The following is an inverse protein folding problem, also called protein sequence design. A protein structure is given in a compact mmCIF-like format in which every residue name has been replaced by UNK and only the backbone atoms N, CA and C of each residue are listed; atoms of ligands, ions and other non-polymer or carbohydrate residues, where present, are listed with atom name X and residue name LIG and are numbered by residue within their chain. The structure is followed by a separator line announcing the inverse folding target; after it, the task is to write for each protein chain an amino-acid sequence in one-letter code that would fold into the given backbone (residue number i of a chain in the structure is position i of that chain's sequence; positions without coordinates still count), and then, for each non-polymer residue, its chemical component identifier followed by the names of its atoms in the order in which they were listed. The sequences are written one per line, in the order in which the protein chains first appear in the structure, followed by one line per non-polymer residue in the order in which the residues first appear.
data_IF_402771531443
#
_entry.id   IF_402771531443
#
_cell.length_a   1.000
_cell.length_b   1.000
_cell.length_c   1.000
_cell.angle_alpha   90.00
_cell.angle_beta   90.00
_cell.angle_gamma   90.00
#
_symmetry.space_group_name_H-M   'P 1'
#
loop_
_entity.id
_entity.type
_entity.pdbx_description
1 polymer ?
#
# COMPACT_ATOMS: atom_id res chain seq x y z
N UNK A 1 -0.18 -42.45 28.76
CA UNK A 1 0.90 -40.95 29.42
C UNK A 1 0.37 -40.57 30.44
N UNK A 2 0.24 -39.90 31.59
CA UNK A 2 -0.35 -39.40 32.71
C UNK A 2 0.73 -38.41 32.58
N UNK A 3 0.66 -37.10 32.53
CA UNK A 3 1.42 -36.45 33.21
C UNK A 3 1.66 -36.16 34.51
N UNK A 4 2.77 -36.12 35.63
CA UNK A 4 2.86 -36.12 37.02
C UNK A 4 2.40 -34.79 37.13
N UNK A 5 1.67 -34.79 38.53
CA UNK A 5 1.13 -33.30 38.88
C UNK A 5 2.22 -31.99 39.05
N UNK A 6 3.32 -32.01 38.87
CA UNK A 6 4.69 -31.50 38.21
C UNK A 6 5.19 -31.03 36.77
N UNK A 7 4.74 -32.13 36.06
CA UNK A 7 4.32 -31.90 34.52
C UNK A 7 3.77 -31.50 34.17
N UNK A 8 2.52 -31.56 34.88
CA UNK A 8 0.71 -30.63 34.49
C UNK A 8 1.25 -29.26 34.83
N UNK A 9 1.59 -29.24 35.88
CA UNK A 9 2.25 -27.70 36.16
C UNK A 9 2.88 -26.80 35.20
N UNK A 10 4.30 -27.32 34.82
CA UNK A 10 5.15 -26.82 33.88
C UNK A 10 4.15 -26.46 32.67
N UNK A 11 3.82 -27.93 32.24
CA UNK A 11 2.94 -27.33 30.73
C UNK A 11 1.82 -26.43 30.91
N UNK A 12 0.73 -26.11 32.06
CA UNK A 12 0.45 -25.09 32.31
C UNK A 12 1.13 -23.22 32.23
N UNK A 13 2.07 -23.80 32.75
CA UNK A 13 3.11 -22.17 32.97
C UNK A 13 3.38 -21.75 31.14
N UNK A 14 3.85 -23.22 30.57
CA UNK A 14 4.49 -23.12 28.96
C UNK A 14 3.58 -22.34 28.66
N UNK A 15 2.17 -23.13 27.90
CA UNK A 15 0.87 -22.23 27.41
C UNK A 15 0.54 -21.10 28.02
N UNK A 16 0.85 -20.38 28.95
CA UNK A 16 0.07 -19.87 30.06
C UNK A 16 1.39 -18.30 29.74
N UNK A 17 2.66 -18.26 29.12
CA UNK A 17 3.40 -17.68 28.80
C UNK A 17 3.35 -17.87 27.63
N UNK A 18 3.01 -18.31 26.57
CA UNK A 18 3.09 -18.35 25.25
C UNK A 18 1.87 -17.58 24.57
N UNK A 19 0.52 -17.73 25.23
CA UNK A 19 -1.08 -16.50 25.33
C UNK A 19 -0.37 -15.84 25.56
N UNK A 20 -0.14 -15.19 26.26
CA UNK A 20 0.98 -13.79 26.89
C UNK A 20 1.91 -13.54 25.73
N UNK A 21 2.95 -14.24 25.17
CA UNK A 21 3.92 -13.54 24.15
C UNK A 21 2.92 -13.23 22.73
N UNK A 22 1.41 -14.59 22.50
CA UNK A 22 1.39 -13.95 21.28
C UNK A 22 0.03 -12.89 21.60
N UNK A 23 -0.76 -12.82 22.44
CA UNK A 23 -1.04 -11.52 23.09
C UNK A 23 -0.25 -9.78 23.16
N UNK A 24 1.16 -10.12 23.11
CA UNK A 24 1.85 -8.93 23.33
C UNK A 24 2.06 -8.85 21.62
N UNK A 25 2.40 -9.80 21.21
CA UNK A 25 2.79 -9.66 19.31
C UNK A 25 1.63 -9.03 18.74
N UNK A 26 0.09 -9.49 18.96
CA UNK A 26 -0.79 -8.84 18.37
C UNK A 26 -1.38 -7.82 18.90
N UNK A 27 -0.82 -7.31 19.94
CA UNK A 27 -0.94 -5.23 20.52
C UNK A 27 -0.09 -4.97 19.78
N UNK A 28 1.18 -5.20 19.76
CA UNK A 28 2.26 -4.48 18.77
C UNK A 28 1.92 -4.83 17.41
N UNK A 29 1.51 -5.65 17.41
CA UNK A 29 1.08 -5.42 15.75
C UNK A 29 0.02 -4.47 15.56
N UNK A 30 -0.96 -4.11 16.02
CA UNK A 30 -1.96 -3.28 15.75
C UNK A 30 -1.74 -1.93 15.87
N UNK A 31 -0.36 -1.48 17.02
CA UNK A 31 0.29 -0.26 16.86
C UNK A 31 0.97 0.08 15.41
N UNK A 32 1.31 -0.83 14.58
CA UNK A 32 2.52 -0.73 13.27
C UNK A 32 1.02 0.27 12.75
N UNK A 33 1.46 1.42 12.21
CA UNK A 33 0.92 2.11 11.06
C UNK A 33 0.49 1.31 9.90
N UNK A 34 0.17 1.42 8.97
CA UNK A 34 -0.35 0.30 7.85
C UNK A 34 0.95 0.13 7.10
N UNK A 35 0.94 -1.15 6.96
CA UNK A 35 2.00 -1.59 6.34
C UNK A 35 2.10 -0.93 5.29
N UNK A 36 3.53 -0.37 4.81
CA UNK A 36 3.66 0.31 3.31
C UNK A 36 4.40 -0.85 2.45
N UNK A 37 3.45 -1.47 1.91
CA UNK A 37 3.47 -2.83 1.38
C UNK A 37 3.86 -3.25 0.30
N UNK A 38 3.62 -2.16 -0.89
CA UNK A 38 4.13 -1.97 -2.30
C UNK A 38 5.37 -1.76 -2.53
N UNK A 39 5.79 -1.85 -3.65
CA UNK A 39 6.57 -1.45 -4.22
C UNK A 39 7.42 -0.21 -4.48
N UNK A 40 6.07 0.13 -4.61
CA UNK A 40 6.45 2.21 -4.83
C UNK A 40 6.88 2.53 -3.24
N UNK A 41 5.77 2.09 -2.55
CA UNK A 41 5.73 2.72 -1.15
C UNK A 41 7.15 2.41 -0.57
N UNK A 42 7.76 1.31 -1.05
CA UNK A 42 9.14 1.09 -0.72
C UNK A 42 10.15 2.06 -1.22
N UNK A 43 10.03 2.22 -2.21
CA UNK A 43 11.26 3.55 -2.64
C UNK A 43 11.02 4.28 -2.18
N UNK A 44 9.83 4.87 -1.90
CA UNK A 44 9.72 6.23 -0.94
C UNK A 44 10.17 6.38 0.37
N UNK A 45 9.95 4.85 0.85
CA UNK A 45 10.90 4.63 2.20
C UNK A 45 12.02 5.05 1.91
N UNK A 46 12.51 4.39 0.82
CA UNK A 46 14.37 4.08 0.45
C UNK A 46 14.51 5.80 0.63
N UNK A 47 13.82 7.32 0.18
CA UNK A 47 14.03 8.02 -0.22
C UNK A 47 14.07 9.12 1.13
N UNK A 48 12.80 8.56 1.54
CA UNK A 48 12.80 8.72 3.44
C UNK A 48 13.97 9.31 4.50
N UNK A 49 14.30 7.58 4.04
CA UNK A 49 15.49 6.85 4.91
C UNK A 49 17.38 8.09 4.29
N UNK A 50 17.40 8.44 3.21
CA UNK A 50 18.03 9.46 2.77
C UNK A 50 17.99 10.71 2.94
N UNK A 51 17.03 11.05 4.10
CA UNK A 51 16.73 12.32 4.62
C UNK A 51 15.90 13.88 3.43
N UNK A 52 15.76 12.96 1.85
CA UNK A 52 15.07 13.82 1.21
C UNK A 52 13.36 14.06 1.53
N UNK A 53 12.89 14.98 1.00
CA UNK A 53 11.76 15.82 0.95
C UNK A 53 11.00 15.71 -0.25
N UNK A 54 11.77 15.40 -1.29
CA UNK A 54 11.00 15.11 -2.43
C UNK A 54 11.78 14.48 -3.36
N UNK A 55 11.13 13.73 -4.46
CA UNK A 55 11.36 12.67 -5.45
C UNK A 55 11.05 12.57 -6.59
N UNK A 56 11.30 12.23 -7.59
CA UNK A 56 10.55 11.67 -8.90
C UNK A 56 10.68 10.23 -9.34
N UNK A 57 10.11 9.54 -9.11
CA UNK A 57 9.67 8.09 -9.31
C UNK A 57 9.01 8.02 -10.98
N UNK A 58 9.86 7.03 -11.86
CA UNK A 58 8.39 6.48 -12.75
C UNK A 58 9.04 4.92 -12.73
N UNK A 59 7.39 4.93 -12.61
CA UNK A 59 7.14 3.38 -12.20
C UNK A 59 7.94 2.77 -13.03
N UNK A 60 8.14 2.40 -14.33
CA UNK A 60 9.04 1.33 -14.94
C UNK A 60 10.24 1.36 -13.92
N UNK A 61 10.94 1.97 -12.83
CA UNK A 61 11.98 2.13 -12.10
C UNK A 61 11.13 1.45 -10.93
N UNK A 62 10.46 0.99 -10.95
CA UNK A 62 10.05 0.22 -9.57
C UNK A 62 9.45 -0.94 -9.87
N UNK A 63 8.41 -1.48 -11.06
CA UNK A 63 7.56 -1.96 -11.68
C UNK A 63 8.55 -2.90 -12.78
N UNK A 64 9.49 -2.29 -13.35
CA UNK A 64 10.37 -3.11 -14.02
C UNK A 64 9.90 -2.61 -15.73
N UNK A 65 11.01 -3.50 -16.65
CA UNK A 65 10.90 -3.04 -18.33
C UNK A 65 9.15 -3.02 -18.38
N UNK A 66 8.17 -4.20 -18.52
CA UNK A 66 7.04 -4.85 -18.64
C UNK A 66 5.77 -3.22 -18.07
N UNK A 67 6.11 -2.32 -17.04
CA UNK A 67 6.10 -1.14 -16.93
C UNK A 67 5.22 -0.08 -18.42
N UNK A 68 4.15 -0.09 -19.19
CA UNK A 68 4.20 0.62 -19.88
C UNK A 68 3.22 2.43 -19.72
N UNK A 69 2.48 1.92 -18.83
CA UNK A 69 1.46 3.28 -18.97
C UNK A 69 1.30 3.02 -16.87
N UNK A 70 0.66 3.83 -16.19
CA UNK A 70 -0.04 3.97 -15.37
C UNK A 70 -1.00 5.16 -14.75
N UNK A 71 -1.55 5.27 -14.29
CA UNK A 71 -2.64 6.02 -13.96
C UNK A 71 -3.23 5.68 -12.39
N UNK A 72 -4.20 6.91 -11.63
CA UNK A 72 -4.51 6.66 -10.63
C UNK A 72 -5.89 6.80 -10.32
N UNK A 73 -6.37 6.01 -9.18
CA UNK A 73 -7.48 5.79 -8.78
C UNK A 73 -7.71 6.91 -7.62
N UNK A 74 -8.76 7.27 -7.84
CA UNK A 74 -8.64 8.89 -6.62
C UNK A 74 -9.96 8.31 -5.48
N UNK A 75 -10.09 8.71 -4.18
CA UNK A 75 -11.12 8.16 -3.56
C UNK A 75 -12.85 8.90 -3.56
N UNK A 76 -13.68 7.86 -3.86
CA UNK A 76 -14.99 7.90 -4.17
C UNK A 76 -15.42 7.92 -5.81
N UNK A 77 -13.93 7.99 -6.42
CA UNK A 77 -14.38 6.72 -7.71
C UNK A 77 -15.43 5.57 -7.55
N UNK A 78 -16.17 5.37 -8.45
CA UNK A 78 -17.25 4.40 -8.41
C UNK A 78 -16.45 3.06 -9.23
N UNK A 79 -17.34 1.96 -8.74
CA UNK A 79 -17.08 1.15 -9.24
C UNK A 79 -17.21 1.06 -10.77
N UNK A 80 -18.23 1.37 -11.32
CA UNK A 80 -19.29 1.29 -12.40
C UNK A 80 -18.30 2.31 -13.68
N UNK A 81 -17.71 3.46 -13.01
CA UNK A 81 -16.69 3.86 -13.88
C UNK A 81 -15.32 3.60 -14.14
N UNK A 82 -15.26 2.93 -13.54
CA UNK A 82 -14.15 1.33 -13.70
C UNK A 82 -14.10 0.55 -14.69
N UNK A 83 -15.29 -0.20 -14.50
CA UNK A 83 -15.69 -1.42 -14.98
C UNK A 83 -16.15 -1.32 -16.38
N UNK A 84 -15.11 -1.66 -17.05
CA UNK A 84 -14.99 -1.26 -18.80
C UNK A 84 -14.15 -0.65 -19.54
N UNK A 85 -12.99 0.08 -18.66
CA UNK A 85 -11.96 0.87 -18.54
C UNK A 85 -10.46 -0.33 -18.06
N UNK A 86 -10.82 -1.04 -17.34
CA UNK A 86 -9.61 -1.74 -16.97
C UNK A 86 -10.21 -3.10 -15.76
N UNK A 87 -9.41 -4.21 -15.24
CA UNK A 87 -9.68 -5.25 -14.42
C UNK A 87 -9.52 -3.92 -12.63
N UNK A 88 -10.98 -4.42 -11.91
CA UNK A 88 -10.94 -3.97 -11.09
C UNK A 88 -10.83 -5.06 -9.88
N UNK A 89 -10.10 -6.35 -10.32
CA UNK A 89 -10.18 -7.19 -9.16
C UNK A 89 -9.40 -7.18 -7.97
N UNK A 90 -8.29 -6.10 -8.15
CA UNK A 90 -7.55 -5.90 -7.06
C UNK A 90 -7.94 -4.17 -6.09
N UNK A 91 -8.77 -3.81 -6.78
CA UNK A 91 -9.56 -2.42 -6.16
C UNK A 91 -10.34 -3.32 -5.00
N UNK A 92 -10.89 -2.41 -3.95
CA UNK A 92 -11.44 -2.27 -2.97
C UNK A 92 -12.46 -1.70 -3.05
N UNK A 93 -13.72 -1.59 -3.00
CA UNK A 93 -14.93 -0.31 -3.05
C UNK A 93 -15.35 -0.86 -1.28
N UNK A 94 -15.99 0.24 -0.99
CA UNK A 94 -16.97 0.37 -0.03
C UNK A 94 -18.15 1.02 -0.53
N UNK A 95 -19.16 0.19 -0.24
CA UNK A 95 -20.67 0.77 -0.84
C UNK A 95 -20.61 1.36 -2.74
N UNK A 96 -20.07 0.16 -3.34
CA UNK A 96 -19.40 0.47 -4.60
C UNK A 96 -18.78 1.90 -5.34
N UNK A 97 -18.09 2.07 -4.38
CA UNK A 97 -17.26 3.32 -4.52
C UNK A 97 -15.65 3.06 -4.03
N UNK A 98 -14.29 3.61 -4.15
CA UNK A 98 -13.26 3.90 -3.54
C UNK A 98 -13.26 4.55 -2.63
N UNK A 99 -13.18 3.58 -1.19
CA UNK A 99 -13.15 4.40 0.26
C UNK A 99 -12.78 5.61 0.40
N UNK A 100 -12.78 6.34 1.05
CA UNK A 100 -12.46 7.88 1.13
C UNK A 100 -10.62 8.15 1.65
N UNK A 101 -10.18 7.08 2.17
CA UNK A 101 -9.02 6.87 3.30
C UNK A 101 -7.63 6.43 2.30
N UNK A 102 -8.27 5.59 0.91
CA UNK A 102 -7.47 5.30 0.21
C UNK A 102 -7.63 6.11 -1.44
N UNK A 103 -6.32 5.71 -1.86
CA UNK A 103 -6.00 5.68 -3.30
C UNK A 103 -4.78 4.73 -3.99
N UNK A 104 -5.45 4.69 -5.38
CA UNK A 104 -4.14 3.46 -5.88
C UNK A 104 -3.69 4.46 -6.81
N UNK A 105 -2.37 3.47 -7.07
CA UNK A 105 -1.64 3.50 -8.63
C UNK A 105 -1.81 1.96 -9.18
N UNK A 106 -2.56 2.55 -10.49
CA UNK A 106 -2.20 1.33 -11.44
C UNK A 106 -1.42 1.27 -12.71
N UNK A 107 -0.64 0.36 -12.78
CA UNK A 107 0.33 -0.12 -13.60
C UNK A 107 -0.30 -0.77 -14.93
N UNK A 108 -0.04 -0.38 -15.78
CA UNK A 108 -0.40 -1.63 -17.30
C UNK A 108 0.48 -1.76 -17.62
N UNK A 109 0.51 -2.98 -19.05
CA UNK A 109 1.59 -3.60 -19.34
C UNK A 109 0.95 -2.97 -20.96
N UNK A 110 2.06 -2.92 -22.18
CA UNK A 110 1.67 -2.42 -23.46
C UNK A 110 0.17 -3.09 -23.86
N UNK A 111 0.08 -4.55 -23.93
CA UNK A 111 -1.52 -4.82 -23.88
C UNK A 111 -2.41 -4.48 -23.47
N UNK A 112 -2.24 -2.91 -22.58
CA UNK A 112 -3.88 -2.59 -21.83
C UNK A 112 -4.34 -3.55 -20.66
N UNK A 113 -3.20 -4.70 -20.25
CA UNK A 113 -3.78 -5.59 -19.07
C UNK A 113 -3.08 -4.63 -18.06
N UNK A 114 -3.60 -4.73 -16.55
CA UNK A 114 -3.58 -4.35 -15.33
C UNK A 114 -1.67 -5.27 -15.14
N UNK A 115 -0.76 -4.18 -15.13
CA UNK A 115 0.19 -5.17 -14.49
C UNK A 115 0.50 -5.15 -13.05
N UNK A 116 0.34 -4.37 -12.24
CA UNK A 116 0.25 -3.70 -10.66
C UNK A 116 -0.93 -3.06 -10.60
N UNK A 117 -1.65 -3.06 -8.86
CA UNK A 117 -2.48 -2.54 -8.40
C UNK A 117 -1.95 -1.85 -7.11
N UNK A 118 -1.37 -0.99 -6.42
CA UNK A 118 -0.80 -0.67 -5.40
C UNK A 118 -1.96 0.31 -4.85
N UNK A 119 -2.16 0.24 -3.29
CA UNK A 119 -3.33 0.77 -2.75
C UNK A 119 -2.37 1.74 -1.43
N UNK A 120 -2.84 2.92 -1.50
CA UNK A 120 -2.03 4.10 -0.67
C UNK A 120 -3.00 4.68 0.57
N UNK A 121 -2.46 4.25 1.96
CA UNK A 121 -3.09 5.71 2.67
C UNK A 121 -3.37 6.97 2.15
N UNK A 122 -4.77 7.02 2.15
CA UNK A 122 -4.40 8.92 1.86
C UNK A 122 -4.05 9.70 2.89
N UNK A 123 -3.94 9.08 4.35
CA UNK A 123 -3.17 10.17 5.12
C UNK A 123 -1.71 9.98 5.02
N UNK A 124 -1.00 8.97 4.42
CA UNK A 124 0.42 8.71 4.22
C UNK A 124 0.80 9.26 2.81
N UNK A 125 0.55 8.86 1.59
CA UNK A 125 0.30 8.95 0.39
C UNK A 125 -0.61 9.66 0.11
N UNK A 126 -0.94 10.91 -1.01
CA UNK A 126 -2.00 10.76 -1.84
C UNK A 126 -1.40 11.23 -3.54
N UNK A 127 -1.36 9.57 -4.08
CA UNK A 127 -1.33 10.00 -5.57
C UNK A 127 -2.46 11.09 -6.42
N UNK A 128 -3.41 11.60 -6.00
CA UNK A 128 -4.53 12.07 -6.10
C UNK A 128 -4.77 13.63 -6.43
N UNK A 129 -3.41 14.21 -5.46
CA UNK A 129 -3.28 16.06 -5.27
C UNK A 129 -3.38 16.13 -6.41
N UNK A 130 -3.01 16.10 -7.65
CA UNK A 130 -3.12 16.90 -9.03
C UNK A 130 -4.52 16.70 -9.55
N UNK A 131 -5.76 15.61 -8.97
CA UNK A 131 -6.41 14.96 -10.22
C UNK A 131 -6.36 13.59 -9.90
N UNK A 132 -7.17 13.42 -11.27
CA UNK A 132 -7.26 12.13 -12.17
C UNK A 132 -6.37 12.35 -13.25
N UNK A 133 -5.52 11.28 -13.61
CA UNK A 133 -4.24 11.27 -14.39
C UNK A 133 -5.21 10.63 -15.67
N UNK A 134 -5.23 10.95 -16.78
CA UNK A 134 -4.68 10.14 -18.14
C UNK A 134 -4.08 9.50 -18.01
N UNK A 135 -4.27 7.95 -18.47
CA UNK A 135 -2.52 6.74 -18.71
C UNK A 135 -1.84 8.09 -19.28
N UNK A 136 -0.32 7.75 -18.04
CA UNK A 136 0.65 8.61 -18.59
C UNK A 136 1.82 7.05 -19.15
N UNK A 137 3.13 7.19 -19.57
CA UNK A 137 3.64 6.58 -19.61
C UNK A 137 4.75 6.43 -18.51
N UNK A 138 4.56 4.61 -18.49
CA UNK A 138 5.40 4.66 -16.87
C UNK A 138 6.91 4.96 -17.11
N UNK A 139 7.77 5.31 -18.31
CA UNK A 139 8.76 5.91 -18.18
C UNK A 139 8.99 7.36 -17.53
N UNK A 140 7.61 7.88 -18.08
CA UNK A 140 7.71 9.58 -17.27
C UNK A 140 7.51 9.18 -15.51
N UNK A 141 8.36 10.04 -15.16
CA UNK A 141 8.97 10.38 -13.76
C UNK A 141 7.87 10.95 -12.46
N UNK A 142 6.67 10.62 -11.57
CA UNK A 142 6.05 10.85 -11.27
C UNK A 142 6.54 11.40 -9.99
N UNK A 143 6.42 13.32 -10.07
CA UNK A 143 7.59 13.74 -8.80
C UNK A 143 6.01 13.93 -7.63
N UNK A 144 7.25 14.03 -6.68
CA UNK A 144 6.36 13.45 -5.50
C UNK A 144 6.92 14.34 -4.38
N UNK A 145 6.22 15.04 -3.75
CA UNK A 145 7.01 16.28 -2.17
C UNK A 145 6.41 15.86 -0.96
N UNK A 146 7.21 15.65 0.39
CA UNK A 146 6.68 15.73 1.38
C UNK A 146 6.27 16.65 2.10
N UNK A 147 4.75 16.84 2.73
CA UNK A 147 4.28 17.89 2.66
C UNK A 147 4.02 17.14 4.42
N UNK A 148 5.13 17.08 5.88
CA UNK A 148 5.04 17.33 6.94
C UNK A 148 5.93 15.85 7.26
N UNK A 149 5.87 15.38 8.22
CA UNK A 149 6.38 14.52 9.04
C UNK A 149 6.23 12.93 8.20
N UNK A 150 5.16 12.67 7.68
CA UNK A 150 5.55 11.31 7.08
C UNK A 150 3.88 11.25 5.82
N UNK A 151 3.61 12.85 4.91
CA UNK A 151 2.53 12.88 4.33
C UNK A 151 3.48 13.34 2.85
N UNK A 152 3.43 12.53 1.80
CA UNK A 152 3.88 12.20 0.66
C UNK A 152 3.13 13.09 -0.21
N UNK A 153 2.75 13.78 -1.67
CA UNK A 153 1.73 13.60 -2.57
C UNK A 153 2.41 14.06 -3.82
N UNK A 154 1.86 13.87 -4.95
CA UNK A 154 2.09 14.28 -6.47
C UNK A 154 2.15 16.37 -6.25
N UNK A 155 3.54 16.77 -6.67
CA UNK A 155 4.07 17.82 -6.64
C UNK A 155 3.24 18.05 -7.74
N UNK A 156 2.41 19.51 -8.04
CA UNK A 156 1.54 20.24 -8.81
C UNK A 156 1.93 21.56 -9.13
#
# INVERSE_FOLDING_TARGET
MELSKTGRAIALGIVALFVIAMAAIVATSATRGPVMAGPFQGKLKQVEELGLNSASIAPQDVYGEEAFAFTNICPGVTKSELEGAMDTTEVKFENDVVAKDVNYLIVFKENGEVLHVEEFDNSHIDVCAAGLLNPVPAVAAIPLIKTGEDFWQIAV
#
